data_IF_733027069118
#
_entry.id   IF_733027069118
#
_cell.length_a   1.000
_cell.length_b   1.000
_cell.length_c   1.000
_cell.angle_alpha   90.00
_cell.angle_beta   90.00
_cell.angle_gamma   90.00
#
_symmetry.space_group_name_H-M   'P 1'
#
loop_
_entity.id
_entity.type
_entity.pdbx_description
1 polymer ?
#
# COMPACT_ATOMS: atom_id res chain seq x y z
N UNK A 1 -14.12 12.81 -11.86
CA UNK A 1 -14.58 12.15 -10.90
C UNK A 1 -15.54 11.93 -9.59
N UNK A 2 -16.88 11.31 -9.68
CA UNK A 2 -17.43 11.95 -8.97
C UNK A 2 -18.22 11.49 -7.65
N UNK A 3 -16.79 10.81 -6.86
CA UNK A 3 -16.80 10.33 -6.51
C UNK A 3 -17.33 10.44 -4.59
N UNK A 4 -17.10 11.97 -4.68
CA UNK A 4 -17.64 12.41 -3.64
C UNK A 4 -18.90 12.73 -3.25
N UNK A 5 -19.80 12.68 -3.79
CA UNK A 5 -21.45 12.64 -3.28
C UNK A 5 -21.87 11.96 -1.88
N UNK A 6 -21.18 10.38 -2.48
CA UNK A 6 -22.05 9.31 -1.63
C UNK A 6 -21.58 9.17 -0.59
N UNK A 7 -20.15 9.23 -0.29
CA UNK A 7 -19.52 9.24 0.51
C UNK A 7 -19.50 10.18 1.70
N UNK A 8 -19.78 11.69 1.48
CA UNK A 8 -20.05 12.55 2.28
C UNK A 8 -21.91 12.39 2.84
N UNK A 9 -22.70 11.05 2.51
CA UNK A 9 -23.68 11.14 2.84
C UNK A 9 -23.78 10.19 3.80
N UNK A 10 -22.54 9.08 4.15
CA UNK A 10 -22.31 8.01 5.33
C UNK A 10 -21.96 8.85 6.15
N UNK A 11 -21.14 10.18 6.31
CA UNK A 11 -20.18 11.26 7.38
C UNK A 11 -21.08 11.71 7.50
N UNK A 12 -22.44 11.48 8.49
CA UNK A 12 -23.37 12.64 9.30
C UNK A 12 -22.67 13.74 9.38
N UNK A 13 -23.22 14.71 9.75
CA UNK A 13 -22.17 16.00 10.79
C UNK A 13 -21.90 15.87 11.80
N UNK A 14 -21.72 14.85 12.51
CA UNK A 14 -21.27 14.37 13.89
C UNK A 14 -20.38 13.38 13.51
N UNK A 15 -20.01 13.03 12.58
CA UNK A 15 -18.59 12.28 11.98
C UNK A 15 -18.00 12.96 11.75
N UNK A 16 -16.92 13.74 12.26
CA UNK A 16 -15.85 15.33 11.74
C UNK A 16 -14.84 14.33 10.50
N UNK A 17 -14.47 13.44 10.93
CA UNK A 17 -13.57 13.08 10.16
C UNK A 17 -13.29 11.22 9.73
N UNK A 18 -12.76 11.08 9.05
CA UNK A 18 -12.45 9.04 9.14
C UNK A 18 -11.23 9.06 8.38
N UNK A 19 -10.12 8.22 9.22
CA UNK A 19 -8.99 7.96 7.74
C UNK A 19 -8.75 6.27 7.85
N UNK A 20 -8.45 5.99 6.72
CA UNK A 20 -8.46 4.40 6.39
C UNK A 20 -6.93 3.80 5.71
N UNK A 21 -6.38 2.80 6.05
CA UNK A 21 -5.40 1.77 5.39
C UNK A 21 -6.05 1.10 4.65
N UNK A 22 -6.05 1.46 3.26
CA UNK A 22 -6.94 0.51 2.48
C UNK A 22 -5.71 0.11 1.49
N UNK A 23 -6.18 -1.74 1.55
CA UNK A 23 -5.29 -2.05 0.24
C UNK A 23 -6.88 -2.70 -1.24
N UNK A 24 -6.00 -1.77 -2.09
CA UNK A 24 -6.96 -2.01 -2.96
C UNK A 24 -6.26 -3.02 -4.12
N UNK A 25 -6.63 -4.06 -4.67
CA UNK A 25 -6.59 -4.85 -5.87
C UNK A 25 -6.94 -4.78 -7.32
N UNK A 26 -6.28 -3.98 -8.44
CA UNK A 26 -6.55 -3.45 -9.48
C UNK A 26 -6.41 -4.35 -10.85
N UNK A 27 -6.91 -4.89 -11.81
CA UNK A 27 -6.70 -5.06 -13.33
C UNK A 27 -5.92 -4.40 -13.89
N UNK A 28 -5.24 -5.34 -14.97
CA UNK A 28 -4.71 -3.91 -15.93
C UNK A 28 -5.02 -3.25 -17.04
N UNK A 29 -6.47 -2.91 -16.70
CA UNK A 29 -7.55 -1.56 -16.96
C UNK A 29 -7.22 -0.95 -16.12
N UNK A 30 -7.02 -0.91 -14.74
CA UNK A 30 -7.46 -0.24 -13.84
C UNK A 30 -8.10 -0.55 -12.99
N UNK A 31 -9.15 -1.37 -13.41
CA UNK A 31 -10.53 -1.27 -12.54
C UNK A 31 -10.43 -2.22 -11.45
N UNK A 32 -10.74 -1.65 -10.04
CA UNK A 32 -10.45 -2.18 -8.78
C UNK A 32 -11.52 -3.20 -8.58
N UNK A 33 -11.08 -4.81 -7.83
CA UNK A 33 -11.72 -5.81 -7.86
C UNK A 33 -11.77 -5.74 -6.27
N UNK A 34 -10.79 -5.51 -5.69
CA UNK A 34 -11.43 -5.84 -4.42
C UNK A 34 -10.65 -4.75 -3.51
N UNK A 35 -10.91 -4.34 -2.50
CA UNK A 35 -10.77 -3.26 -1.50
C UNK A 35 -11.04 -3.54 -0.25
N UNK A 36 -9.80 -3.80 0.57
CA UNK A 36 -9.69 -4.16 1.90
C UNK A 36 -9.63 -3.29 2.78
N UNK A 37 -10.28 -2.55 3.85
CA UNK A 37 -9.92 -1.83 5.23
C UNK A 37 -8.76 -2.76 6.09
N UNK A 38 -7.84 -2.32 6.29
CA UNK A 38 -6.77 -2.71 7.15
C UNK A 38 -6.42 -2.24 8.65
N UNK A 39 -6.40 -1.27 8.29
CA UNK A 39 -6.67 -0.19 9.77
C UNK A 39 -7.88 1.03 9.48
N UNK A 40 -7.92 1.92 10.19
CA UNK A 40 -9.14 2.61 10.56
C UNK A 40 -8.93 3.69 11.61
N UNK A 41 -9.53 4.89 11.45
CA UNK A 41 -9.28 5.85 12.62
C UNK A 41 -10.88 6.90 12.21
N UNK A 42 -11.79 7.40 13.03
CA UNK A 42 -12.25 6.52 14.40
C UNK A 42 -13.26 5.36 14.09
N UNK A 43 -13.99 5.65 12.71
CA UNK A 43 -14.87 4.78 12.46
C UNK A 43 -14.81 3.94 11.01
N UNK A 44 -14.99 2.68 11.80
CA UNK A 44 -15.19 1.25 11.44
C UNK A 44 -15.99 1.22 9.77
N UNK A 45 -17.04 1.73 9.85
CA UNK A 45 -18.31 1.57 8.68
C UNK A 45 -17.79 2.62 7.75
N UNK A 46 -17.45 4.06 8.11
CA UNK A 46 -16.97 4.67 7.38
C UNK A 46 -15.80 4.03 6.65
N UNK A 47 -14.85 3.79 7.04
CA UNK A 47 -13.55 3.09 6.51
C UNK A 47 -14.58 1.80 4.87
N UNK A 48 -15.17 0.89 5.63
CA UNK A 48 -16.22 0.35 4.87
C UNK A 48 -17.00 0.67 3.36
N UNK A 49 -17.26 1.94 3.78
CA UNK A 49 -17.99 2.71 2.65
C UNK A 49 -16.61 3.36 1.95
N UNK A 50 -15.84 3.62 2.07
CA UNK A 50 -14.84 4.14 1.37
C UNK A 50 -14.37 2.73 0.31
N UNK A 51 -14.22 1.64 1.02
CA UNK A 51 -13.89 0.58 0.27
C UNK A 51 -14.96 0.28 -1.00
N UNK A 52 -16.07 0.36 -0.66
CA UNK A 52 -17.74 0.11 -1.51
C UNK A 52 -17.54 0.96 -2.71
N UNK A 53 -17.11 2.11 -2.06
CA UNK A 53 -17.28 3.57 -3.74
C UNK A 53 -15.96 2.97 -4.23
N UNK A 54 -14.96 2.59 -3.73
CA UNK A 54 -13.68 1.98 -4.56
C UNK A 54 -13.80 1.25 -5.60
N UNK A 55 -14.35 0.46 -5.19
CA UNK A 55 -14.66 -1.11 -5.94
C UNK A 55 -15.69 -0.76 -7.45
N UNK A 56 -14.74 -1.43 -8.33
CA UNK A 56 -15.55 -1.31 -9.57
C UNK A 56 -14.97 0.35 -10.37
N UNK A 57 -14.30 0.88 -9.27
CA UNK A 57 -13.65 2.17 -10.01
C UNK A 57 -12.44 2.37 -10.81
N UNK A 58 -12.10 3.63 -11.47
CA UNK A 58 -10.64 2.61 -11.95
C UNK A 58 -9.85 3.91 -11.49
N UNK A 59 -8.34 3.08 -11.18
CA UNK A 59 -7.11 3.77 -10.54
C UNK A 59 -5.95 3.80 -11.59
N UNK A 60 -4.83 4.23 -11.97
CA UNK A 60 -4.14 4.16 -12.59
C UNK A 60 -3.30 2.78 -12.84
N UNK A 61 -3.68 2.04 -13.81
CA UNK A 61 -2.85 0.71 -13.98
C UNK A 61 -1.89 0.72 -13.13
N UNK A 62 -1.59 -0.69 -12.68
CA UNK A 62 0.02 -0.92 -12.37
C UNK A 62 1.11 -1.33 -13.58
N UNK A 63 2.32 -1.21 -13.92
CA UNK A 63 2.98 -1.75 -14.94
C UNK A 63 3.93 -2.66 -14.32
N UNK A 64 4.38 -3.04 -14.83
CA UNK A 64 5.31 -4.54 -14.69
C UNK A 64 6.77 -3.85 -14.70
N UNK A 65 8.01 -4.58 -15.00
CA UNK A 65 9.14 -4.10 -15.28
C UNK A 65 9.37 -3.94 -16.80
N UNK A 66 8.66 -4.30 -17.79
CA UNK A 66 9.12 -4.11 -18.92
C UNK A 66 8.02 -2.64 -19.76
N UNK A 67 6.81 -2.31 -18.59
CA UNK A 67 6.20 -1.19 -18.53
C UNK A 67 4.81 -1.52 -19.38
N UNK A 68 4.47 -2.74 -19.12
CA UNK A 68 3.27 -3.73 -19.44
C UNK A 68 2.64 -3.22 -18.39
N UNK A 69 1.04 -3.18 -18.65
CA UNK A 69 0.33 -2.72 -17.97
C UNK A 69 -0.06 -4.76 -16.82
N UNK A 70 0.17 -4.14 -15.72
CA UNK A 70 -0.36 -5.84 -15.19
C UNK A 70 -1.29 -5.39 -13.72
N UNK A 71 -1.94 -6.65 -13.12
CA UNK A 71 -2.22 -6.81 -11.98
C UNK A 71 -1.52 -5.90 -11.05
N UNK A 72 -2.64 -4.91 -9.84
CA UNK A 72 -2.22 -4.16 -8.82
C UNK A 72 -2.13 -4.00 -7.61
N UNK A 73 -1.68 -4.32 -6.45
CA UNK A 73 -2.00 -4.71 -5.37
C UNK A 73 -1.46 -3.06 -5.02
N UNK A 74 -1.87 -2.04 -4.17
CA UNK A 74 -1.77 -0.92 -3.57
C UNK A 74 -2.36 -0.55 -2.21
N UNK A 75 -1.08 -0.18 -0.89
CA UNK A 75 -1.91 -0.08 0.04
C UNK A 75 -1.72 1.78 0.10
N UNK A 76 -2.87 2.05 0.19
CA UNK A 76 -3.09 3.53 0.66
C UNK A 76 -3.94 3.97 1.30
N UNK A 77 -3.67 5.35 1.69
CA UNK A 77 -4.17 6.08 3.13
C UNK A 77 -5.08 6.87 2.64
N UNK A 78 -6.63 6.90 2.94
CA UNK A 78 -7.85 7.65 2.48
C UNK A 78 -7.87 8.38 4.07
N UNK A 79 -8.70 9.53 3.51
CA UNK A 79 -9.19 10.35 4.34
C UNK A 79 -10.06 11.48 4.01
N UNK A 80 -11.63 11.62 4.82
CA UNK A 80 -12.10 11.97 4.63
C UNK A 80 -12.67 13.27 5.91
N UNK A 81 -12.90 14.79 5.76
CA UNK A 81 -12.51 15.85 6.85
C UNK A 81 -13.70 16.52 6.02
N UNK A 82 -14.67 16.32 7.31
CA UNK A 82 -16.30 17.72 6.63
C UNK A 82 -15.63 19.12 7.10
N UNK A 83 -15.01 19.52 8.11
CA UNK A 83 -14.64 20.76 8.38
C UNK A 83 -12.90 21.21 7.73
N UNK A 84 -12.56 20.62 6.78
CA UNK A 84 -11.42 20.86 6.03
C UNK A 84 -9.99 21.05 6.73
N UNK A 85 -9.84 20.81 8.15
CA UNK A 85 -8.80 20.79 8.83
C UNK A 85 -7.54 20.05 8.50
N UNK A 86 -6.47 21.08 8.32
CA UNK A 86 -5.09 20.33 7.69
C UNK A 86 -4.31 19.27 8.36
N UNK A 87 -4.87 19.00 9.25
CA UNK A 87 -4.24 18.11 10.28
C UNK A 87 -3.86 16.45 9.95
N UNK A 88 -4.22 16.63 8.64
CA UNK A 88 -4.49 15.30 8.08
C UNK A 88 -2.94 14.06 8.54
N UNK A 89 -2.31 14.67 8.04
CA UNK A 89 -0.73 14.39 8.31
C UNK A 89 -0.49 13.55 9.89
N UNK A 90 -0.88 14.56 10.83
CA UNK A 90 -0.42 14.29 11.97
C UNK A 90 -1.87 13.06 12.25
N UNK A 91 -2.83 13.31 12.20
CA UNK A 91 -3.49 11.98 12.55
C UNK A 91 -3.75 10.66 11.21
N UNK A 92 -2.47 10.47 10.26
CA UNK A 92 -2.34 9.66 9.48
C UNK A 92 -0.72 8.80 10.33
N UNK A 93 -0.55 9.83 11.35
CA UNK A 93 1.09 9.22 11.64
C UNK A 93 0.54 8.03 13.02
N UNK A 94 -0.72 8.17 12.93
CA UNK A 94 -0.88 6.53 13.70
C UNK A 94 -1.14 5.58 12.95
N UNK A 95 -1.29 5.31 11.40
CA UNK A 95 -1.26 4.72 10.23
C UNK A 95 0.05 4.39 9.88
N UNK A 96 1.35 3.43 10.52
CA UNK A 96 1.94 3.12 10.23
C UNK A 96 2.30 1.88 8.70
N UNK A 97 2.63 2.72 7.65
CA UNK A 97 2.34 1.49 6.92
C UNK A 97 3.04 0.29 7.04
N UNK A 98 2.66 -0.96 6.17
CA UNK A 98 3.12 -2.30 6.33
C UNK A 98 4.14 -1.93 5.55
N UNK A 99 5.22 -2.49 6.51
CA UNK A 99 6.90 -3.19 6.20
C UNK A 99 7.47 -3.73 6.43
N UNK A 100 8.71 -3.90 6.51
CA UNK A 100 9.03 -4.74 7.53
C UNK A 100 10.33 -3.57 7.81
N UNK A 101 10.75 -4.00 8.91
CA UNK A 101 11.67 -3.11 10.09
C UNK A 101 12.84 -4.14 10.18
N UNK A 102 14.39 -3.61 9.28
CA UNK A 102 15.32 -4.73 9.44
C UNK A 102 16.37 -3.60 10.56
N UNK A 103 16.93 -4.34 11.58
CA UNK A 103 17.51 -3.83 12.49
C UNK A 103 19.18 -4.25 12.18
N UNK A 104 19.73 -3.33 11.77
CA UNK A 104 21.37 -3.26 11.19
C UNK A 104 22.27 -2.85 12.68
N UNK A 105 23.20 -3.48 12.29
CA UNK A 105 24.68 -2.83 13.81
C UNK A 105 25.34 -1.60 12.92
N UNK A 106 25.01 -1.19 11.64
CA UNK A 106 25.66 -0.03 10.59
C UNK A 106 24.48 0.22 9.90
N UNK A 107 24.59 1.96 9.85
CA UNK A 107 23.72 2.35 9.15
C UNK A 107 25.44 3.48 8.44
N UNK A 108 25.11 3.76 7.15
CA UNK A 108 26.10 4.41 6.20
C UNK A 108 25.97 6.03 7.36
N UNK A 109 27.32 6.25 7.30
CA UNK A 109 27.17 7.20 8.28
C UNK A 109 26.22 8.89 7.93
N UNK A 110 25.98 8.99 9.27
CA UNK A 110 24.97 10.14 9.11
C UNK A 110 23.46 9.92 8.87
N UNK A 111 23.10 8.67 8.59
CA UNK A 111 21.81 8.03 8.99
C UNK A 111 21.55 7.43 10.04
N UNK A 112 20.37 8.02 10.81
CA UNK A 112 19.35 6.82 11.96
C UNK A 112 18.51 6.11 11.15
N UNK A 113 17.62 6.36 10.06
CA UNK A 113 17.22 4.75 9.61
C UNK A 113 17.02 5.04 8.36
N UNK A 114 17.12 4.13 7.00
CA UNK A 114 16.85 4.47 5.84
C UNK A 114 15.37 3.73 5.37
N UNK A 115 14.99 4.32 4.72
CA UNK A 115 13.69 3.65 3.92
C UNK A 115 13.78 3.28 2.81
N UNK A 116 13.67 1.87 2.25
CA UNK A 116 13.40 1.72 0.58
C UNK A 116 12.00 1.09 -0.13
N UNK A 117 11.96 1.78 -1.00
CA UNK A 117 10.52 1.18 -2.07
C UNK A 117 10.80 0.41 -2.71
N UNK A 118 10.32 -0.73 -2.74
CA UNK A 118 10.51 -2.02 -3.60
C UNK A 118 9.33 -2.10 -4.26
N UNK A 119 9.91 -2.85 -5.87
CA UNK A 119 8.27 -2.92 -6.46
C UNK A 119 8.78 -3.87 -6.75
N UNK A 120 7.64 -4.93 -6.46
CA UNK A 120 7.79 -6.48 -6.61
C UNK A 120 7.00 -7.13 -7.40
N UNK A 121 7.13 -7.84 -8.40
CA UNK A 121 6.32 -8.74 -9.17
C UNK A 121 6.05 -10.10 -8.07
N UNK A 122 4.71 -10.43 -7.93
CA UNK A 122 4.52 -11.65 -7.02
C UNK A 122 3.86 -12.36 -7.86
N UNK A 123 4.61 -13.85 -7.68
CA UNK A 123 3.70 -14.75 -9.03
C UNK A 123 2.17 -15.30 -8.57
N UNK A 124 1.79 -16.43 -9.32
CA UNK A 124 0.38 -16.42 -9.39
C UNK A 124 0.81 -17.46 -8.03
N UNK A 125 1.29 -17.89 -7.67
CA UNK A 125 1.95 -18.92 -6.71
C UNK A 125 2.12 -18.25 -5.13
N UNK A 126 2.09 -16.99 -5.01
CA UNK A 126 2.57 -15.69 -3.70
C UNK A 126 3.84 -15.64 -3.83
N UNK A 127 4.40 -16.34 -4.44
CA UNK A 127 6.09 -16.23 -4.31
C UNK A 127 6.70 -14.74 -5.21
N UNK A 128 7.57 -13.75 -4.76
CA UNK A 128 8.26 -13.22 -5.59
C UNK A 128 9.44 -13.61 -6.68
N UNK A 129 8.75 -12.99 -8.00
CA UNK A 129 9.31 -13.55 -8.93
C UNK A 129 11.19 -12.80 -9.34
N UNK A 130 10.14 -11.21 -9.13
CA UNK A 130 11.13 -10.54 -9.32
C UNK A 130 11.01 -9.30 -8.43
N UNK A 131 12.20 -8.39 -7.80
CA UNK A 131 12.32 -7.36 -6.90
C UNK A 131 13.16 -6.06 -7.74
N UNK A 132 13.06 -5.12 -7.50
CA UNK A 132 13.87 -3.65 -7.79
C UNK A 132 13.12 -2.86 -6.64
N UNK A 133 14.93 -2.24 -6.67
CA UNK A 133 14.76 -1.47 -4.87
C UNK A 133 14.53 -0.09 -5.84
N UNK A 134 13.56 0.82 -5.26
CA UNK A 134 13.69 2.49 -6.02
C UNK A 134 14.55 3.16 -4.78
N UNK A 135 14.44 4.58 -4.89
CA UNK A 135 15.01 5.67 -4.51
C UNK A 135 16.66 6.04 -4.64
N UNK A 136 17.04 6.86 -3.60
CA UNK A 136 18.90 6.96 -2.94
C UNK A 136 19.47 6.14 -2.58
N UNK A 137 18.68 5.15 -1.80
CA UNK A 137 19.68 4.10 -1.26
C UNK A 137 20.86 3.63 -1.59
N UNK A 138 21.76 3.16 -0.84
CA UNK A 138 22.94 2.18 -1.25
C UNK A 138 22.36 0.92 -2.10
N UNK A 139 22.91 0.53 -2.52
CA UNK A 139 23.13 -0.47 -3.31
C UNK A 139 22.95 -1.75 -2.58
N UNK A 140 23.90 -2.30 -1.98
CA UNK A 140 24.21 -3.13 -1.14
C UNK A 140 22.86 -3.77 0.39
N UNK A 141 22.09 -2.37 0.41
CA UNK A 141 20.96 -2.30 1.28
C UNK A 141 19.48 -2.48 0.26
N UNK A 142 19.14 -2.40 -0.85
CA UNK A 142 18.74 -2.63 -1.98
C UNK A 142 18.24 -4.31 -2.18
N UNK A 143 19.54 -4.81 -2.05
CA UNK A 143 19.75 -6.31 -2.59
C UNK A 143 19.22 -7.08 -1.09
N UNK A 144 19.94 -6.64 0.19
CA UNK A 144 18.73 -6.96 0.87
C UNK A 144 18.09 -6.90 1.34
N UNK A 145 17.16 -5.65 1.06
CA UNK A 145 15.83 -5.45 1.00
C UNK A 145 14.99 -6.68 0.07
N UNK A 146 15.42 -6.82 -1.06
CA UNK A 146 14.84 -7.55 -1.70
C UNK A 146 14.89 -9.51 -1.38
N UNK A 147 16.38 -9.55 -0.89
CA UNK A 147 16.51 -11.10 -0.30
C UNK A 147 15.46 -11.24 0.38
N UNK A 148 15.34 -10.18 1.84
CA UNK A 148 14.33 -10.12 2.94
C UNK A 148 12.97 -10.19 2.24
N UNK A 149 12.56 -9.37 1.16
CA UNK A 149 11.42 -9.34 0.88
C UNK A 149 10.85 -11.10 -0.14
N UNK A 150 11.49 -11.05 -0.24
CA UNK A 150 11.67 -12.13 -1.35
C UNK A 150 11.40 -13.83 -0.38
N UNK A 151 11.93 -13.84 0.90
CA UNK A 151 11.88 -15.00 1.66
C UNK A 151 10.36 -14.70 2.67
N UNK A 152 9.66 -13.47 1.99
CA UNK A 152 7.98 -13.69 3.01
C UNK A 152 7.43 -14.37 1.79
N UNK A 153 6.50 -15.10 2.01
CA UNK A 153 5.00 -15.71 1.66
C UNK A 153 3.90 -14.42 1.09
N UNK A 154 3.79 -14.40 0.08
CA UNK A 154 2.49 -13.14 0.14
C UNK A 154 0.87 -13.69 0.01
N UNK A 155 -0.22 -12.94 -0.23
CA UNK A 155 -1.42 -14.14 -0.15
C UNK A 155 -1.40 -14.30 -2.29
N UNK A 156 -2.31 -15.41 -2.45
CA UNK A 156 -2.76 -14.88 -4.09
C UNK A 156 -3.34 -14.68 -4.46
N UNK A 157 -3.61 -13.71 -4.98
CA UNK A 157 -4.75 -13.21 -5.56
C UNK A 157 -5.15 -13.77 -6.82
N UNK A 158 -6.82 -13.71 -7.46
CA UNK A 158 -7.60 -13.91 -7.52
C UNK A 158 -7.85 -12.74 -9.07
N UNK A 159 -8.32 -12.95 -10.14
CA UNK A 159 -8.43 -12.56 -11.05
C UNK A 159 -10.62 -12.77 -10.69
N UNK A 160 -11.30 -12.00 -11.90
CA UNK A 160 -12.80 -11.94 -11.70
C UNK A 160 -13.52 -13.14 -11.81
N UNK A 161 -12.80 -14.37 -12.80
CA UNK A 161 -13.03 -15.72 -13.02
C UNK A 161 -12.45 -16.68 -11.73
N UNK A 162 -11.71 -16.36 -10.80
CA UNK A 162 -11.09 -17.31 -9.86
C UNK A 162 -9.61 -17.43 -9.82
N UNK A 163 -9.29 -17.21 -11.44
CA UNK A 163 -7.90 -17.84 -11.59
C UNK A 163 -6.62 -17.08 -10.88
N UNK A 164 -6.14 -17.57 -10.18
CA UNK A 164 -4.62 -17.05 -9.25
C UNK A 164 -3.72 -16.18 -10.57
N UNK A 165 -3.19 -14.91 -10.17
CA UNK A 165 -3.02 -13.88 -11.72
C UNK A 165 -1.44 -13.49 -10.49
N UNK A 166 -0.42 -12.99 -10.96
CA UNK A 166 0.27 -12.69 -10.92
C UNK A 166 -0.26 -10.83 -10.91
N UNK A 167 1.29 -10.27 -9.95
CA UNK A 167 0.91 -8.94 -9.67
C UNK A 167 1.70 -8.30 -9.33
N UNK A 168 1.84 -6.73 -9.10
CA UNK A 168 2.94 -5.84 -8.96
C UNK A 168 2.67 -5.29 -7.76
N UNK A 169 3.44 -5.28 -6.92
CA UNK A 169 3.27 -4.80 -5.91
C UNK A 169 4.35 -3.47 -4.87
N UNK A 170 4.26 -1.96 -4.61
CA UNK A 170 5.42 -1.62 -4.00
C UNK A 170 5.11 -2.23 -2.28
N UNK A 171 6.50 -1.91 -2.05
CA UNK A 171 6.63 -2.99 -0.51
C UNK A 171 7.80 -1.79 -0.24
N UNK A 172 7.40 -1.26 1.35
CA UNK A 172 8.71 -0.52 2.57
C UNK A 172 9.31 -1.78 2.94
N UNK A 173 10.83 -1.66 2.45
CA UNK A 173 11.78 -1.71 3.79
C UNK A 173 12.10 -0.71 4.19
N UNK A 174 12.16 -0.72 6.01
CA UNK A 174 12.97 0.26 7.05
C UNK A 174 14.03 -0.30 7.27
N UNK A 175 15.37 0.26 7.46
CA UNK A 175 16.71 -0.05 8.02
C UNK A 175 16.74 0.94 8.93
N UNK A 176 16.81 0.70 10.55
CA UNK A 176 16.87 1.17 11.47
C UNK A 176 18.48 0.44 12.40
N UNK A 177 19.21 1.32 13.07
CA UNK A 177 20.39 0.81 14.04
C UNK A 177 19.48 -0.15 15.49
N UNK A 178 20.11 -1.16 15.34
CA UNK A 178 19.59 -1.88 16.73
C UNK A 178 20.10 -0.84 18.30
N UNK A 179 19.07 -0.91 18.81
CA UNK A 179 18.85 -0.36 20.16
C UNK A 179 20.34 -0.62 21.15
N UNK A 180 21.14 0.12 21.23
CA UNK A 180 22.50 -0.36 22.60
C UNK A 180 21.73 -0.56 24.21
#
# INVERSE_FOLDING_TARGET
>A
MEINRNLHRSVDRQRKWTAAEIEVFADPKGKVLTCEVRRFLPYEDVADEMCRVLIGSRVVPAQDFQGEKSYGLVLMMVAVDNDGESNLAARLGGLQQDGIVLTVSQLPDSMSATRLLLDLVIGADGKVSRCEGHGNGPEAFRAVACEQASANGFDVRADANGNAVPYVRNFEVTFELAAD
#
